data_IF_261057690515
#
_entry.id   IF_261057690515
#
_cell.length_a   1.000
_cell.length_b   1.000
_cell.length_c   1.000
_cell.angle_alpha   90.00
_cell.angle_beta   90.00
_cell.angle_gamma   90.00
#
_symmetry.space_group_name_H-M   'P 1'
#
loop_
_entity.id
_entity.type
_entity.pdbx_description
1 polymer ?
#
# COMPACT_ATOMS: atom_id res chain seq x y z
N UNK A 1 -16.79 -8.85 -14.61
CA UNK A 1 -17.80 -7.09 -14.12
C UNK A 1 -17.71 -7.39 -12.14
N UNK A 2 -18.65 -8.15 -12.53
CA UNK A 2 -19.48 -8.25 -10.67
C UNK A 2 -18.19 -8.77 -9.95
N UNK A 3 -17.22 -9.45 -10.17
CA UNK A 3 -16.34 -9.40 -9.51
C UNK A 3 -15.54 -8.37 -8.84
N UNK A 4 -15.01 -7.64 -10.05
CA UNK A 4 -14.26 -6.24 -9.92
C UNK A 4 -15.00 -5.12 -9.21
N UNK A 5 -16.75 -5.27 -9.76
CA UNK A 5 -17.41 -4.60 -8.97
C UNK A 5 -17.47 -4.56 -7.42
N UNK A 6 -17.65 -6.14 -6.57
CA UNK A 6 -17.60 -6.41 -5.23
C UNK A 6 -16.25 -6.07 -4.69
N UNK A 7 -14.87 -6.53 -5.48
CA UNK A 7 -13.93 -6.19 -4.91
C UNK A 7 -13.79 -4.46 -4.84
N UNK A 8 -14.29 -3.37 -5.84
CA UNK A 8 -14.42 -2.42 -5.03
C UNK A 8 -14.85 -1.75 -4.34
N UNK A 9 -16.23 -2.44 -3.95
CA UNK A 9 -16.58 -2.15 -2.93
C UNK A 9 -16.43 -2.69 -1.31
N UNK A 10 -15.61 -3.59 -1.28
CA UNK A 10 -14.74 -3.86 -0.53
C UNK A 10 -13.38 -3.28 -0.06
N UNK A 11 -12.84 -3.10 -1.21
CA UNK A 11 -11.94 -2.00 -1.01
C UNK A 11 -12.00 -0.53 -0.28
N UNK A 12 -12.88 0.16 -1.25
CA UNK A 12 -13.61 1.49 -0.45
C UNK A 12 -13.70 1.55 0.93
N UNK A 13 -14.33 0.56 1.16
CA UNK A 13 -15.03 -0.12 3.28
C UNK A 13 -13.64 -0.14 4.15
N UNK A 14 -12.57 -1.14 3.11
CA UNK A 14 -11.28 -1.29 3.77
C UNK A 14 -10.20 -0.17 3.76
N UNK A 15 -10.56 0.82 2.86
CA UNK A 15 -9.91 1.78 2.46
C UNK A 15 -10.25 3.13 3.83
N UNK A 16 -11.62 3.52 4.39
CA UNK A 16 -12.43 3.74 5.26
C UNK A 16 -12.23 3.71 6.53
N UNK A 17 -12.14 2.22 6.97
CA UNK A 17 -11.50 1.74 7.89
C UNK A 17 -10.12 2.42 8.20
N UNK A 18 -9.75 1.89 7.32
CA UNK A 18 -7.78 2.21 7.49
C UNK A 18 -7.74 3.54 7.85
N UNK A 19 -8.10 5.04 7.03
CA UNK A 19 -8.57 5.73 7.08
C UNK A 19 -8.99 6.90 8.81
N UNK A 20 -10.08 5.67 9.36
CA UNK A 20 -10.23 6.23 10.62
C UNK A 20 -9.12 5.29 11.90
N UNK A 21 -8.77 4.02 11.15
CA UNK A 21 -7.42 3.66 12.14
C UNK A 21 -6.09 4.85 12.04
N UNK A 22 -5.73 5.49 11.30
CA UNK A 22 -4.69 5.77 11.09
C UNK A 22 -4.99 7.71 11.84
N UNK A 23 -5.91 8.09 11.63
CA UNK A 23 -6.31 9.18 11.64
C UNK A 23 -6.25 8.89 13.31
N UNK A 24 -6.82 8.45 13.91
CA UNK A 24 -6.88 7.95 15.57
C UNK A 24 -5.14 7.96 15.69
N UNK A 25 -4.24 7.22 15.42
CA UNK A 25 -3.00 6.93 15.61
C UNK A 25 -2.12 7.36 15.50
N UNK A 26 -2.33 8.28 14.22
CA UNK A 26 -0.95 9.10 13.63
C UNK A 26 -1.75 10.27 12.82
N UNK A 27 -2.95 11.00 13.16
CA UNK A 27 -3.64 12.40 12.49
C UNK A 27 -3.91 12.43 11.22
N UNK A 28 -4.73 13.22 11.30
CA UNK A 28 -5.04 13.63 9.90
C UNK A 28 -4.58 13.69 8.96
N UNK A 29 -3.11 14.17 8.84
CA UNK A 29 -2.43 14.26 7.78
C UNK A 29 -1.61 12.78 7.23
N UNK A 30 -1.74 11.77 8.54
CA UNK A 30 -1.34 10.19 7.88
C UNK A 30 -2.47 9.37 7.58
N UNK A 31 -3.73 10.24 7.68
CA UNK A 31 -4.79 9.07 7.40
C UNK A 31 -5.05 9.82 5.67
N UNK A 32 -5.08 11.10 5.23
CA UNK A 32 -5.03 11.64 4.18
C UNK A 32 -4.79 11.03 2.73
N UNK A 33 -3.80 10.10 3.01
CA UNK A 33 -3.62 9.09 2.18
C UNK A 33 -4.30 8.20 1.16
N UNK A 34 -5.50 8.10 2.60
CA UNK A 34 -6.45 6.80 2.09
C UNK A 34 -8.18 7.56 1.70
N UNK A 35 -7.96 8.32 1.72
CA UNK A 35 -8.91 9.46 0.74
C UNK A 35 -8.60 9.71 -0.36
N UNK A 36 -7.29 10.13 -0.80
CA UNK A 36 -6.41 9.72 -1.89
C UNK A 36 -6.65 8.57 -3.11
N UNK A 37 -6.24 7.44 -2.22
CA UNK A 37 -6.93 6.34 -2.60
C UNK A 37 -8.10 6.03 -3.37
N UNK A 38 -8.95 6.32 -2.07
CA UNK A 38 -10.62 6.07 -2.48
C UNK A 38 -10.85 7.05 -3.76
N UNK A 39 -10.40 8.05 -3.83
CA UNK A 39 -10.50 9.23 -4.66
C UNK A 39 -10.11 8.67 -5.78
N UNK A 40 -9.22 7.96 -6.59
CA UNK A 40 -8.09 7.51 -7.43
C UNK A 40 -9.28 6.04 -8.05
N UNK A 41 -9.85 5.28 -6.73
CA UNK A 41 -10.52 4.17 -7.32
C UNK A 41 -11.99 4.39 -7.67
N UNK A 42 -12.33 5.34 -7.45
CA UNK A 42 -13.71 6.13 -7.63
C UNK A 42 -13.40 6.95 -8.96
N UNK A 43 -12.19 7.02 -9.22
CA UNK A 43 -11.67 7.74 -10.70
C UNK A 43 -12.31 7.22 -11.87
N UNK A 44 -13.15 8.06 -12.47
CA UNK A 44 -13.89 7.62 -13.94
C UNK A 44 -13.60 6.64 -14.80
N UNK A 45 -12.05 7.94 -14.83
CA UNK A 45 -11.14 7.13 -16.08
C UNK A 45 -9.93 5.30 -15.58
N UNK A 46 -9.71 5.64 -14.02
CA UNK A 46 -9.63 4.40 -13.52
C UNK A 46 -10.46 2.69 -13.79
N UNK A 47 -11.67 3.46 -13.51
CA UNK A 47 -12.20 2.53 -13.42
C UNK A 47 -13.07 2.19 -14.65
N UNK A 48 -12.89 3.05 -16.00
CA UNK A 48 -13.55 2.99 -17.25
C UNK A 48 -12.68 2.12 -17.85
N UNK A 49 -11.24 2.31 -17.15
CA UNK A 49 -9.96 1.48 -18.13
C UNK A 49 -9.92 0.07 -17.54
N UNK A 50 -10.18 -0.11 -16.45
CA UNK A 50 -10.79 -1.73 -16.19
C UNK A 50 -11.85 -2.16 -16.33
N UNK A 51 -12.81 -1.36 -16.65
CA UNK A 51 -14.13 -2.08 -17.19
C UNK A 51 -14.16 -2.57 -18.73
N UNK A 52 -13.38 -1.64 -19.57
CA UNK A 52 -12.95 -1.34 -20.68
C UNK A 52 -12.03 -2.92 -21.17
N UNK A 53 -11.38 -3.06 -20.51
CA UNK A 53 -10.55 -4.26 -20.39
C UNK A 53 -11.19 -5.26 -20.37
N UNK A 54 -11.62 -5.93 -19.48
CA UNK A 54 -12.80 -6.94 -19.15
C UNK A 54 -14.09 -6.62 -20.04
N UNK A 55 -14.40 -6.06 -20.70
CA UNK A 55 -15.46 -6.26 -21.88
C UNK A 55 -15.46 -6.31 -22.70
N UNK A 56 -14.09 -5.91 -23.63
CA UNK A 56 -13.39 -5.92 -24.63
C UNK A 56 -12.32 -6.96 -25.37
N UNK A 57 -11.44 -6.82 -24.00
CA UNK A 57 -10.41 -8.32 -24.05
C UNK A 57 -10.60 -9.46 -23.43
N UNK A 58 -11.45 -9.48 -23.18
CA UNK A 58 -12.78 -10.87 -22.54
C UNK A 58 -11.30 -10.87 -21.40
N UNK A 59 -10.68 -10.45 -20.80
CA UNK A 59 -9.67 -10.60 -20.01
C UNK A 59 -10.02 -10.67 -18.09
N UNK A 60 -9.39 -11.68 -17.29
CA UNK A 60 -9.88 -11.52 -16.11
C UNK A 60 -10.27 -10.13 -15.16
N UNK A 61 -10.65 -9.84 -14.03
CA UNK A 61 -10.62 -8.81 -13.55
C UNK A 61 -9.01 -8.67 -13.14
N UNK A 62 -8.35 -9.52 -11.97
CA UNK A 62 -6.93 -9.24 -11.87
C UNK A 62 -6.36 -9.00 -12.80
N UNK A 63 -6.14 -9.07 -13.93
CA UNK A 63 -4.96 -9.07 -14.86
C UNK A 63 -5.62 -7.50 -15.46
N UNK A 64 -6.81 -7.17 -16.17
CA UNK A 64 -7.57 -5.67 -16.10
C UNK A 64 -6.88 -4.71 -15.01
N UNK A 65 -7.10 -5.16 -13.67
CA UNK A 65 -6.88 -3.90 -12.25
C UNK A 65 -5.29 -3.64 -12.80
N UNK A 66 -3.93 -5.07 -12.68
CA UNK A 66 -2.98 -5.06 -13.00
C UNK A 66 -2.74 -4.07 -14.53
N UNK A 67 -3.23 -4.56 -15.49
CA UNK A 67 -2.86 -3.16 -16.77
C UNK A 67 -3.06 -2.15 -16.35
N UNK A 68 -4.43 -1.59 -15.93
CA UNK A 68 -5.11 -0.06 -15.69
C UNK A 68 -4.23 0.73 -14.99
N UNK A 69 -4.06 0.06 -13.95
CA UNK A 69 -2.55 0.52 -12.88
C UNK A 69 -1.48 0.37 -13.06
N UNK A 70 -1.06 -0.31 -13.90
CA UNK A 70 0.17 -0.16 -14.16
C UNK A 70 0.78 0.78 -15.54
N UNK A 71 -0.29 1.46 -16.43
CA UNK A 71 -0.90 1.96 -17.22
C UNK A 71 -1.10 3.82 -16.74
N UNK A 72 -1.85 3.46 -15.64
CA UNK A 72 -1.75 5.15 -14.34
C UNK A 72 -0.82 5.03 -13.62
N UNK A 73 -0.17 4.50 -13.02
CA UNK A 73 1.13 4.71 -12.87
C UNK A 73 2.26 5.67 -13.77
N UNK A 74 2.42 5.10 -15.08
CA UNK A 74 3.18 5.02 -15.77
C UNK A 74 2.74 6.59 -16.20
N UNK A 75 1.84 6.70 -16.57
CA UNK A 75 1.15 8.62 -17.00
C UNK A 75 1.81 9.25 -15.69
N UNK A 76 1.39 8.74 -14.59
CA UNK A 76 1.88 10.17 -13.20
C UNK A 76 3.34 10.24 -13.47
N UNK A 77 4.17 8.95 -13.15
CA UNK A 77 5.42 8.79 -12.99
C UNK A 77 6.40 9.56 -14.11
N UNK A 78 5.45 9.96 -15.96
CA UNK A 78 5.77 10.68 -16.81
C UNK A 78 5.23 11.95 -16.97
N UNK A 79 5.15 12.60 -15.41
CA UNK A 79 4.70 13.96 -14.89
C UNK A 79 5.49 15.06 -14.90
N UNK A 80 5.92 16.13 -14.98
CA UNK A 80 6.88 16.76 -14.56
C UNK A 80 6.85 17.66 -13.19
N UNK A 81 5.80 17.31 -12.60
CA UNK A 81 5.55 17.72 -11.02
C UNK A 81 5.95 16.36 -10.30
N UNK A 82 6.63 16.65 -9.45
CA UNK A 82 7.00 15.62 -8.01
C UNK A 82 6.33 15.09 -7.38
N UNK A 83 5.67 15.82 -6.94
CA UNK A 83 4.21 15.74 -6.07
C UNK A 83 3.18 14.65 -6.86
N UNK A 84 2.93 15.06 -7.92
CA UNK A 84 2.28 13.78 -8.78
C UNK A 84 3.17 12.40 -9.41
N UNK A 85 4.76 12.61 -9.35
CA UNK A 85 5.04 11.66 -9.50
C UNK A 85 5.61 10.64 -8.77
N UNK A 86 5.64 11.15 -7.31
CA UNK A 86 5.29 10.46 -6.52
C UNK A 86 3.70 9.50 -6.10
N UNK A 87 3.07 10.32 -6.60
CA UNK A 87 1.86 9.27 -6.67
C UNK A 87 1.40 7.79 -7.43
N UNK A 88 2.36 7.66 -7.89
CA UNK A 88 2.48 6.44 -8.94
C UNK A 88 2.68 5.02 -7.99
N UNK A 89 3.30 5.22 -6.68
CA UNK A 89 3.43 4.15 -6.07
C UNK A 89 2.11 3.70 -4.99
N UNK A 90 1.21 5.08 -4.84
CA UNK A 90 -0.15 5.32 -4.65
C UNK A 90 -0.98 4.08 -5.37
N UNK A 91 -1.11 4.51 -6.27
CA UNK A 91 -1.56 3.45 -7.33
C UNK A 91 -1.15 2.26 -7.78
N UNK A 92 -0.28 1.99 -7.43
CA UNK A 92 0.53 0.61 -7.49
C UNK A 92 0.36 0.06 -6.61
N UNK A 93 0.22 0.52 -4.76
CA UNK A 93 0.01 -0.14 -3.59
C UNK A 93 -2.12 -0.26 -3.59
N UNK A 94 -2.56 0.25 -4.62
CA UNK A 94 -4.13 0.37 -4.76
C UNK A 94 -4.33 -1.05 -5.47
N UNK A 95 -3.96 -0.75 -6.46
CA UNK A 95 -3.94 -1.79 -7.29
C UNK A 95 -3.52 -3.18 -6.79
N UNK A 96 -2.19 -3.67 -6.26
CA UNK A 96 -2.19 -4.83 -5.39
C UNK A 96 -3.13 -5.22 -4.48
N UNK A 97 -3.84 -3.88 -3.83
CA UNK A 97 -4.73 -4.24 -2.96
C UNK A 97 -5.81 -4.99 -3.46
N UNK A 98 -6.51 -4.24 -4.58
CA UNK A 98 -7.58 -4.72 -5.21
C UNK A 98 -7.93 -6.26 -5.97
N UNK A 99 -6.67 -7.02 -6.42
CA UNK A 99 -5.75 -8.08 -6.96
C UNK A 99 -5.98 -8.53 -5.74
N UNK A 100 -5.19 -8.45 -4.54
CA UNK A 100 -5.15 -9.76 -3.38
C UNK A 100 -6.56 -9.54 -2.98
N UNK A 101 -7.98 -8.64 -3.17
CA UNK A 101 -9.22 -8.60 -2.74
C UNK A 101 -10.48 -10.16 -3.65
N UNK A 102 -9.57 -9.64 -4.58
CA UNK A 102 -10.23 -10.62 -6.42
C UNK A 102 -9.28 -11.99 -5.85
N UNK A 103 -8.32 -11.96 -5.33
CA UNK A 103 -7.12 -13.33 -5.01
C UNK A 103 -8.21 -14.32 -3.89
N UNK A 104 -9.13 -13.60 -3.31
CA UNK A 104 -9.76 -14.09 -1.89
C UNK A 104 -8.00 -13.58 -0.74
N UNK A 105 -7.42 -13.47 -0.92
CA UNK A 105 -6.07 -13.93 0.01
C UNK A 105 -6.83 -12.17 1.11
N UNK A 106 -7.07 -12.70 2.10
CA UNK A 106 -6.59 -11.76 3.56
C UNK A 106 -5.40 -11.81 3.83
N UNK A 107 -5.00 -10.38 3.98
CA UNK A 107 -4.14 -9.54 4.36
C UNK A 107 -3.14 -10.22 5.36
N UNK A 108 -2.26 -10.71 5.21
CA UNK A 108 -1.56 -12.03 5.99
C UNK A 108 -0.67 -11.33 7.05
N UNK A 109 -1.26 -10.71 7.96
CA UNK A 109 -0.89 -10.64 8.98
C UNK A 109 0.45 -11.17 9.00
N UNK A 110 1.63 -10.74 9.24
CA UNK A 110 3.16 -11.47 9.13
C UNK A 110 3.35 -12.36 10.26
N UNK A 111 3.18 -14.31 9.84
CA UNK A 111 2.95 -14.99 11.13
C UNK A 111 4.71 -14.97 12.07
N UNK A 112 4.03 -15.16 13.43
CA UNK A 112 5.56 -14.75 13.79
C UNK A 112 5.22 -15.16 15.43
N UNK A 113 5.54 -15.84 16.24
CA UNK A 113 5.41 -15.46 17.83
C UNK A 113 6.58 -14.51 18.13
N UNK A 114 6.12 -13.33 18.32
CA UNK A 114 7.28 -12.60 19.42
C UNK A 114 7.18 -10.84 18.58
N UNK A 115 8.20 -10.38 19.09
CA UNK A 115 8.54 -8.87 19.13
C UNK A 115 9.43 -9.12 17.92
N UNK A 116 9.81 -8.08 16.52
CA UNK A 116 9.97 -8.31 15.38
C UNK A 116 10.94 -7.01 14.71
N UNK A 117 11.85 -7.25 14.43
CA UNK A 117 12.36 -5.91 13.58
C UNK A 117 12.08 -6.10 11.96
N UNK A 118 10.79 -5.64 11.57
CA UNK A 118 10.46 -5.91 10.58
C UNK A 118 11.86 -5.63 9.01
N UNK A 119 11.79 -6.53 8.15
CA UNK A 119 13.36 -6.03 6.74
C UNK A 119 12.06 -6.04 5.98
N UNK A 120 12.09 -4.93 4.81
CA UNK A 120 11.80 -4.72 3.42
C UNK A 120 12.06 -4.12 2.31
N UNK A 121 11.51 -3.95 1.03
CA UNK A 121 12.24 -3.52 0.19
C UNK A 121 11.65 -2.36 0.51
N UNK A 122 10.17 -1.95 0.31
CA UNK A 122 9.58 -1.18 0.32
C UNK A 122 8.00 -1.78 1.57
N UNK A 123 7.23 -0.28 2.05
CA UNK A 123 6.43 -0.24 2.96
C UNK A 123 5.51 0.06 2.55
N UNK A 124 4.64 -0.33 2.18
CA UNK A 124 3.26 0.62 1.69
C UNK A 124 2.42 1.48 3.02
N UNK A 125 1.29 2.33 2.74
CA UNK A 125 0.45 2.63 3.76
C UNK A 125 -0.70 1.94 4.34
N UNK A 126 -0.84 1.33 3.24
CA UNK A 126 -1.93 0.16 4.08
C UNK A 126 -1.34 -0.87 4.48
N UNK A 127 -0.28 -1.67 4.13
CA UNK A 127 0.72 -2.32 5.25
C UNK A 127 1.13 -1.75 6.59
N UNK A 128 1.41 -0.81 6.27
CA UNK A 128 2.03 -0.01 7.78
C UNK A 128 1.06 0.49 8.78
N UNK A 129 -0.21 0.43 8.19
CA UNK A 129 -1.46 0.80 9.31
C UNK A 129 -2.25 -0.63 9.95
N UNK A 130 -2.02 -1.61 8.97
CA UNK A 130 -2.57 -3.19 9.70
C UNK A 130 -1.67 -3.83 10.16
N UNK A 131 -0.01 -3.39 10.42
CA UNK A 131 0.62 -3.79 11.76
C UNK A 131 0.21 -4.11 12.87
N UNK A 132 0.80 -5.16 13.50
CA UNK A 132 0.41 -5.28 15.12
C UNK A 132 1.46 -4.41 15.65
N UNK A 133 1.77 -3.03 15.94
CA UNK A 133 2.38 -2.45 16.92
C UNK A 133 3.45 -2.58 18.35
N UNK A 134 2.29 -3.98 18.95
CA UNK A 134 2.51 -3.97 20.29
C UNK A 134 3.91 -5.16 19.85
N UNK A 135 3.94 -5.86 18.49
CA UNK A 135 5.26 -6.39 18.35
C UNK A 135 6.01 -6.15 17.34
N UNK A 136 6.07 -4.82 17.34
CA UNK A 136 6.91 -4.53 15.93
C UNK A 136 7.97 -3.66 16.72
N UNK A 137 9.24 -3.76 17.12
CA UNK A 137 9.98 -3.41 17.41
C UNK A 137 10.74 -2.06 16.71
N UNK A 138 11.11 -2.47 15.72
CA UNK A 138 11.26 -1.46 14.58
C UNK A 138 10.79 -2.18 12.90
N UNK A 139 11.58 -1.03 12.16
CA UNK A 139 12.06 -1.70 10.44
C UNK A 139 13.43 -0.73 9.94
N UNK A 140 13.64 -2.18 8.60
CA UNK A 140 14.68 -1.61 7.77
C UNK A 140 14.00 -1.64 6.20
N UNK A 141 14.13 -0.18 5.75
CA UNK A 141 13.69 -0.48 4.12
C UNK A 141 14.78 -0.08 2.81
N UNK A 142 14.71 -1.17 2.10
CA UNK A 142 15.60 -0.75 1.24
C UNK A 142 15.43 0.65 0.41
N UNK A 143 13.74 0.92 0.08
CA UNK A 143 13.30 2.38 -0.51
C UNK A 143 12.51 2.89 0.41
N UNK A 144 12.66 4.47 0.30
CA UNK A 144 11.63 5.58 0.73
C UNK A 144 12.46 5.73 1.28
N UNK A 145 12.15 7.37 1.67
CA UNK A 145 13.03 8.63 1.95
C UNK A 145 12.48 9.26 3.59
N UNK A 146 13.29 10.06 4.34
CA UNK A 146 12.54 10.91 5.72
C UNK A 146 11.52 10.93 5.73
N UNK A 147 11.26 11.53 4.34
CA UNK A 147 9.79 12.08 4.20
C UNK A 147 8.40 10.57 3.71
N UNK A 148 8.58 9.96 3.51
CA UNK A 148 7.55 8.84 2.73
C UNK A 148 6.16 8.61 4.45
N UNK A 149 5.49 8.09 3.33
CA UNK A 149 4.22 8.19 4.31
C UNK A 149 4.58 6.64 5.55
N UNK A 150 5.82 5.92 5.51
CA UNK A 150 6.66 5.14 5.89
C UNK A 150 6.90 5.40 7.20
N UNK A 151 7.86 6.60 7.33
CA UNK A 151 8.91 7.64 8.15
C UNK A 151 8.05 8.05 9.05
N UNK A 152 6.82 8.99 7.97
CA UNK A 152 5.84 9.67 8.95
C UNK A 152 5.40 8.50 10.22
N UNK A 153 4.78 7.83 10.09
CA UNK A 153 3.79 6.49 10.54
C UNK A 153 5.10 5.81 11.64
N UNK A 154 6.37 5.42 10.86
CA UNK A 154 7.00 5.28 11.68
C UNK A 154 7.40 6.54 13.49
N UNK A 155 7.48 7.79 13.05
CA UNK A 155 8.03 8.45 14.17
C UNK A 155 6.82 8.45 15.07
N UNK A 156 5.35 8.57 14.58
CA UNK A 156 4.14 8.72 15.00
C UNK A 156 3.97 7.38 16.08
N UNK A 157 4.10 5.99 15.65
CA UNK A 157 4.20 5.15 16.62
C UNK A 157 5.16 4.82 17.19
N UNK A 158 6.77 5.96 17.57
CA UNK A 158 7.62 5.76 17.69
C UNK A 158 8.43 4.28 18.13
N UNK A 159 8.20 4.18 16.64
CA UNK A 159 9.44 2.80 16.28
C UNK A 159 10.24 3.64 15.26
N UNK A 160 11.42 2.78 15.90
CA UNK A 160 12.68 3.43 14.65
C UNK A 160 12.78 2.42 13.58
N UNK A 161 13.21 3.21 12.62
CA UNK A 161 13.15 3.07 11.07
C UNK A 161 14.29 3.25 10.95
N UNK A 162 15.32 2.53 10.10
CA UNK A 162 15.58 3.09 8.89
C UNK A 162 16.01 2.73 7.83
N UNK A 163 16.11 3.39 6.59
CA UNK A 163 15.92 3.51 5.51
C UNK A 163 16.98 3.66 4.14
N UNK A 164 16.94 2.92 3.32
CA UNK A 164 18.39 2.98 2.28
C UNK A 164 19.09 1.83 2.86
N UNK A 165 18.81 1.03 3.54
CA UNK A 165 19.54 -0.14 4.18
C UNK A 165 19.37 -1.44 2.97
N UNK A 166 19.79 -2.22 2.14
CA UNK A 166 20.00 -3.04 1.05
C UNK A 166 19.14 -4.06 2.22
N UNK A 167 18.44 -4.84 1.73
CA UNK A 167 17.79 -5.99 2.66
C UNK A 167 17.52 -7.48 1.53
N UNK A 168 17.80 -8.40 2.37
CA UNK A 168 17.75 -9.48 1.31
C UNK A 168 17.71 -10.37 2.46
N UNK A 169 17.32 -11.72 1.96
CA UNK A 169 16.73 -13.13 2.88
C UNK A 169 17.95 -13.66 4.27
N UNK A 170 19.11 -12.99 4.34
CA UNK A 170 20.10 -13.28 5.22
C UNK A 170 19.53 -12.73 6.50
N UNK A 171 18.78 -11.68 6.28
CA UNK A 171 18.29 -11.07 7.74
C UNK A 171 17.12 -12.11 8.21
N UNK A 172 16.48 -12.88 7.56
CA UNK A 172 15.59 -13.50 8.16
C UNK A 172 16.04 -14.46 9.51
N UNK A 173 15.06 -14.06 10.33
CA UNK A 173 15.29 -15.21 11.73
C UNK A 173 16.71 -14.58 12.23
N UNK A 174 17.22 -13.50 12.10
CA UNK A 174 18.80 -12.74 12.85
C UNK A 174 17.95 -12.07 13.99
N UNK A 175 19.21 -11.99 14.97
CA UNK A 175 18.88 -10.93 15.88
C UNK A 175 19.63 -9.80 15.74
N UNK A 176 18.77 -8.42 15.78
CA UNK A 176 19.58 -7.07 15.43
C UNK A 176 18.94 -6.35 16.62
N UNK A 177 19.99 -5.41 16.67
CA UNK A 177 19.52 -3.96 16.86
C UNK A 177 19.59 -2.96 16.57
N UNK A 178 18.39 -2.28 16.34
CA UNK A 178 18.03 -1.11 15.71
C UNK A 178 18.10 0.42 16.78
N UNK A 179 19.03 1.66 16.66
CA UNK A 179 18.69 2.60 17.47
C UNK A 179 18.78 3.73 16.39
#
# INVERSE_FOLDING_TARGET
>A
LRRYEAAKETALRQLDELYEKARKEAGEDSAAVFDVYAMILEGAQFDASIRSAIESQNVNAEYAVAVAGDDLAKMFEAMDDEYFRARSADIRDLSERLISILQGDSVKSAPGVGAVILAAKDLTPSETVQMDKSRLLGFITEFGSSNSHTAILARTMNVPALMGIPVDEHLEGRIAIID
#
